data_IF_866694765873
#
_entry.id   IF_866694765873
#
_cell.length_a   1.000
_cell.length_b   1.000
_cell.length_c   1.000
_cell.angle_alpha   90.00
_cell.angle_beta   90.00
_cell.angle_gamma   90.00
#
_symmetry.space_group_name_H-M   'P 1'
#
loop_
_entity.id
_entity.type
_entity.pdbx_description
1 polymer ?
#
# COMPACT_ATOMS: atom_id res chain seq x y z
N UNK A 1 37.50 -13.70 -6.99
CA UNK A 1 36.35 -12.79 -6.54
C UNK A 1 34.94 -13.05 -6.98
N UNK A 2 34.38 -14.11 -6.03
CA UNK A 2 33.05 -14.44 -6.05
C UNK A 2 31.99 -13.80 -6.13
N UNK A 3 31.51 -13.69 -7.19
CA UNK A 3 30.28 -12.53 -7.64
C UNK A 3 29.06 -12.99 -7.06
N UNK A 4 28.38 -12.28 -6.35
CA UNK A 4 27.38 -12.87 -5.79
C UNK A 4 26.40 -13.17 -6.84
N UNK A 5 25.65 -14.12 -7.03
CA UNK A 5 24.21 -14.64 -7.78
C UNK A 5 23.35 -14.42 -7.09
N UNK A 6 22.69 -13.29 -7.18
CA UNK A 6 21.15 -13.16 -6.55
C UNK A 6 20.22 -15.14 -6.93
N UNK A 7 19.96 -15.79 -5.70
CA UNK A 7 19.42 -16.93 -5.97
C UNK A 7 17.99 -16.91 -6.89
N UNK A 8 18.19 -17.70 -8.07
CA UNK A 8 17.19 -18.10 -8.45
C UNK A 8 15.25 -18.22 -8.27
N UNK A 9 15.21 -18.42 -7.02
CA UNK A 9 14.47 -18.05 -6.10
C UNK A 9 13.76 -17.16 -5.91
N UNK A 10 14.77 -15.77 -5.20
CA UNK A 10 14.16 -14.44 -5.35
C UNK A 10 13.89 -13.99 -6.57
N UNK A 11 14.38 -13.75 -7.64
CA UNK A 11 14.05 -13.79 -9.00
C UNK A 11 12.83 -14.10 -9.60
N UNK A 12 12.07 -15.35 -9.05
CA UNK A 12 11.03 -16.01 -9.59
C UNK A 12 9.79 -15.49 -8.53
N UNK A 13 10.71 -15.32 -7.19
CA UNK A 13 9.40 -14.26 -6.38
C UNK A 13 8.84 -12.81 -6.99
N UNK A 14 10.53 -12.28 -6.82
CA UNK A 14 9.90 -11.22 -7.86
C UNK A 14 9.02 -10.73 -9.00
N UNK A 15 9.03 -12.14 -10.21
CA UNK A 15 8.28 -11.84 -11.04
C UNK A 15 6.95 -12.61 -10.38
N UNK A 16 6.78 -13.03 -9.65
CA UNK A 16 5.38 -13.65 -9.52
C UNK A 16 4.79 -12.37 -8.63
N UNK A 17 5.35 -11.85 -7.58
CA UNK A 17 4.78 -10.65 -6.86
C UNK A 17 4.51 -9.46 -7.86
N UNK A 18 5.50 -9.20 -8.87
CA UNK A 18 4.73 -8.04 -9.84
C UNK A 18 3.62 -8.64 -10.74
N UNK A 19 3.84 -10.00 -11.13
CA UNK A 19 2.09 -9.79 -11.88
C UNK A 19 1.00 -10.66 -10.82
N UNK A 20 0.94 -10.32 -9.84
CA UNK A 20 0.01 -10.23 -9.20
C UNK A 20 -0.13 -8.46 -8.88
N UNK A 21 0.92 -7.43 -8.78
CA UNK A 21 0.43 -6.59 -8.49
C UNK A 21 0.22 -5.59 -9.80
N UNK A 22 0.05 -6.07 -10.92
CA UNK A 22 -0.08 -5.54 -12.34
C UNK A 22 -1.66 -5.86 -12.27
N UNK A 23 -1.96 -7.38 -11.76
CA UNK A 23 -3.36 -8.13 -11.69
C UNK A 23 -4.06 -7.15 -10.96
N UNK A 24 -3.67 -6.85 -9.71
CA UNK A 24 -4.65 -6.29 -8.30
C UNK A 24 -4.99 -4.65 -9.29
N UNK A 25 -3.52 -4.28 -9.80
CA UNK A 25 -3.89 -3.05 -10.61
C UNK A 25 -5.11 -2.55 -11.67
N UNK A 26 -5.05 -3.42 -12.53
CA UNK A 26 -6.08 -3.81 -13.66
C UNK A 26 -7.76 -3.92 -12.81
N UNK A 27 -7.34 -4.60 -12.31
CA UNK A 27 -8.57 -5.09 -11.59
C UNK A 27 -9.63 -3.61 -11.16
N UNK A 28 -8.32 -3.06 -9.76
CA UNK A 28 -8.75 -1.51 -9.42
C UNK A 28 -9.47 -0.55 -10.46
N UNK A 29 -8.39 -0.68 -11.78
CA UNK A 29 -8.68 0.31 -12.76
C UNK A 29 -10.03 0.01 -13.26
N UNK A 30 -10.41 -1.45 -13.69
CA UNK A 30 -11.83 -1.90 -14.39
C UNK A 30 -12.73 -1.08 -13.08
N UNK A 31 -12.90 -1.54 -12.38
CA UNK A 31 -13.60 -1.37 -11.08
C UNK A 31 -14.01 0.52 -10.37
N UNK A 32 -12.74 0.99 -11.35
CA UNK A 32 -12.85 2.29 -11.27
C UNK A 32 -13.74 3.33 -12.59
N UNK A 33 -13.42 2.57 -12.99
CA UNK A 33 -13.87 2.76 -15.10
C UNK A 33 -14.80 2.63 -14.63
N UNK A 34 -15.56 1.23 -14.77
CA UNK A 34 -16.80 0.76 -14.35
C UNK A 34 -18.00 1.72 -13.45
N UNK A 35 -17.31 2.53 -12.68
CA UNK A 35 -17.76 3.40 -11.51
C UNK A 35 -18.18 4.75 -12.10
N UNK A 36 -17.24 5.29 -12.78
CA UNK A 36 -16.98 6.45 -13.66
C UNK A 36 -17.75 6.51 -14.78
N UNK A 37 -17.87 5.51 -15.86
CA UNK A 37 -19.09 4.90 -16.49
C UNK A 37 -20.27 4.73 -15.98
N UNK A 38 -20.60 4.38 -15.20
CA UNK A 38 -21.71 4.82 -14.26
C UNK A 38 -22.41 5.92 -14.12
N UNK A 39 -21.93 7.09 -14.17
CA UNK A 39 -23.04 8.03 -13.88
C UNK A 39 -23.47 8.61 -12.48
N UNK A 40 -23.97 10.04 -12.26
CA UNK A 40 -24.03 9.87 -11.08
C UNK A 40 -25.75 9.92 -11.19
N UNK A 41 -26.04 8.63 -10.52
CA UNK A 41 -27.35 7.61 -10.24
C UNK A 41 -27.18 6.35 -10.16
N UNK A 42 -26.07 5.38 -9.30
CA UNK A 42 -26.10 4.21 -8.90
C UNK A 42 -26.19 4.67 -7.19
N UNK A 43 -26.65 4.55 -6.24
CA UNK A 43 -26.68 4.14 -4.92
C UNK A 43 -25.58 3.04 -4.77
N UNK A 44 -24.69 3.32 -3.71
CA UNK A 44 -24.16 2.62 -2.82
C UNK A 44 -24.06 1.30 -3.00
N UNK A 45 -23.79 0.42 -4.10
CA UNK A 45 -23.63 -1.14 -3.88
C UNK A 45 -22.54 -1.16 -2.67
N UNK A 46 -23.49 -2.49 -1.93
CA UNK A 46 -22.99 -3.30 -0.89
C UNK A 46 -21.97 -4.11 -1.54
N UNK A 47 -20.58 -3.55 -1.01
CA UNK A 47 -19.41 -4.50 -1.49
C UNK A 47 -19.92 -5.95 -0.89
N UNK A 48 -19.94 -6.93 -2.10
CA UNK A 48 -20.42 -8.40 -1.55
C UNK A 48 -19.16 -9.03 -0.98
N UNK A 49 -19.37 -9.90 0.57
CA UNK A 49 -18.56 -10.52 1.15
C UNK A 49 -17.24 -11.34 0.52
N UNK A 50 -17.55 -11.84 -0.89
CA UNK A 50 -17.08 -12.69 -1.52
C UNK A 50 -15.65 -12.49 -1.89
N UNK A 51 -15.21 -11.22 -1.89
CA UNK A 51 -13.82 -10.45 -2.82
C UNK A 51 -13.09 -10.48 -1.58
N UNK A 52 -12.95 -10.89 -0.45
CA UNK A 52 -11.61 -11.25 0.39
C UNK A 52 -11.17 -12.68 0.33
N UNK A 53 -12.16 -13.78 -0.48
CA UNK A 53 -11.76 -15.16 -0.47
C UNK A 53 -10.46 -15.13 -0.97
N UNK A 54 -9.42 -14.57 -1.70
CA UNK A 54 -8.41 -14.98 -2.28
C UNK A 54 -6.99 -14.74 -1.57
N UNK A 55 -6.99 -14.95 -0.04
CA UNK A 55 -6.20 -14.01 1.08
C UNK A 55 -5.61 -15.57 1.33
N UNK A 56 -6.58 -16.75 1.52
CA UNK A 56 -6.37 -17.90 2.70
C UNK A 56 -5.94 -19.28 1.74
N UNK A 57 -5.25 -19.52 1.17
CA UNK A 57 -4.32 -20.68 0.62
C UNK A 57 -3.11 -20.50 0.42
N UNK A 58 -2.02 -20.18 1.45
CA UNK A 58 -0.24 -20.15 1.37
C UNK A 58 -0.81 -21.50 3.02
N UNK A 59 -1.14 -22.51 2.71
CA UNK A 59 -0.53 -23.68 3.71
C UNK A 59 1.13 -24.40 3.12
N UNK A 60 1.49 -24.68 4.47
CA UNK A 60 3.10 -25.17 4.02
C UNK A 60 3.00 -26.18 2.96
N UNK A 61 3.36 -26.85 2.23
CA UNK A 61 4.09 -28.18 1.92
C UNK A 61 5.23 -28.52 2.76
N UNK A 62 5.02 -29.15 3.45
CA UNK A 62 6.39 -30.50 4.04
C UNK A 62 6.30 -31.35 3.33
N UNK A 63 7.90 -32.36 3.65
CA UNK A 63 8.02 -33.20 2.56
C UNK A 63 7.69 -34.18 2.73
N UNK A 64 7.99 -35.78 1.27
CA UNK A 64 7.59 -36.51 0.95
C UNK A 64 8.13 -37.64 1.59
N UNK A 65 7.55 -38.78 2.48
CA UNK A 65 8.22 -39.82 3.56
C UNK A 65 8.15 -40.78 2.85
N UNK A 66 9.14 -41.80 3.46
CA UNK A 66 9.38 -43.49 3.28
C UNK A 66 9.45 -44.01 4.50
N UNK A 67 8.69 -45.00 4.69
CA UNK A 67 8.47 -46.40 5.08
C UNK A 67 8.42 -47.02 6.54
N UNK A 68 7.59 -47.61 7.01
CA UNK A 68 8.03 -48.38 8.48
C UNK A 68 7.10 -48.65 9.31
N UNK A 69 6.15 -49.12 9.89
CA UNK A 69 5.57 -50.02 10.38
C UNK A 69 5.69 -49.71 12.16
N UNK A 70 4.95 -49.95 13.14
CA UNK A 70 3.52 -49.99 13.71
C UNK A 70 3.14 -49.98 14.47
N UNK A 71 1.86 -49.30 15.36
CA UNK A 71 1.27 -49.51 16.67
C UNK A 71 1.46 -48.88 18.04
N UNK A 72 0.75 -47.81 18.65
CA UNK A 72 -0.27 -48.55 19.74
C UNK A 72 -1.64 -47.39 20.04
N UNK A 73 -2.48 -48.60 20.28
CA UNK A 73 -3.81 -47.47 20.42
C UNK A 73 -4.02 -46.76 22.02
N UNK A 74 -5.09 -46.20 22.34
CA UNK A 74 -5.82 -45.55 23.34
C UNK A 74 -6.84 -44.75 23.56
N UNK A 75 -7.93 -44.60 22.85
CA UNK A 75 -9.19 -43.73 22.87
C UNK A 75 -9.38 -42.07 23.81
N UNK A 76 -10.27 -41.78 23.37
CA UNK A 76 -10.20 -40.13 24.35
C UNK A 76 -11.71 -40.30 25.03
N UNK A 77 -11.39 -39.61 26.07
CA UNK A 77 -12.18 -38.77 26.86
C UNK A 77 -11.56 -38.13 27.95
N UNK A 78 -11.54 -37.04 28.31
CA UNK A 78 -11.94 -36.22 29.32
C UNK A 78 -11.70 -34.55 29.50
N UNK A 79 -12.72 -33.70 29.67
CA UNK A 79 -12.69 -32.53 29.77
C UNK A 79 -12.23 -31.72 31.79
N UNK A 80 -12.02 -30.75 31.65
CA UNK A 80 -12.22 -29.70 32.66
C UNK A 80 -11.38 -28.96 32.45
N UNK A 81 -11.89 -27.68 32.96
CA UNK A 81 -12.14 -26.34 33.77
C UNK A 81 -11.79 -24.91 33.11
N UNK A 82 -12.03 -24.29 33.30
CA UNK A 82 -11.33 -22.62 32.89
C UNK A 82 -10.20 -21.67 33.88
N UNK A 83 -10.16 -20.00 34.15
CA UNK A 83 -11.10 -19.58 33.91
C UNK A 83 -10.31 -18.18 33.34
N UNK A 84 -11.55 -17.30 32.92
CA UNK A 84 -11.57 -15.85 32.46
C UNK A 84 -9.88 -15.13 32.32
N UNK A 85 -9.92 -14.19 31.36
CA UNK A 85 -9.11 -12.81 31.34
C UNK A 85 -9.88 -11.99 30.11
N UNK A 86 -10.79 -11.17 30.42
CA UNK A 86 -10.19 -9.36 30.91
C UNK A 86 -9.93 -8.11 29.40
N UNK A 87 -10.42 -7.71 28.75
CA UNK A 87 -9.94 -6.78 27.69
C UNK A 87 -8.65 -6.32 27.87
N UNK A 88 -8.02 -5.93 26.73
CA UNK A 88 -6.81 -5.30 26.37
C UNK A 88 -7.06 -4.21 25.39
N UNK A 89 -6.36 -3.02 25.39
CA UNK A 89 -7.17 -1.53 24.56
C UNK A 89 -6.55 -2.31 23.08
N UNK A 90 -7.47 -1.87 22.36
CA UNK A 90 -7.05 -1.86 20.75
C UNK A 90 -5.74 -0.87 20.59
N UNK A 91 -4.60 -1.75 20.56
CA UNK A 91 -3.43 -1.13 20.20
C UNK A 91 -3.50 -1.58 18.21
N UNK A 92 -3.82 0.04 18.19
CA UNK A 92 -3.56 0.35 16.36
C UNK A 92 -2.60 -0.54 16.08
N UNK A 93 -3.02 -2.13 15.09
CA UNK A 93 -2.53 -2.57 14.37
C UNK A 93 -1.90 -1.94 13.18
N UNK A 94 -1.13 -1.34 13.03
CA UNK A 94 -0.51 -1.29 12.01
C UNK A 94 -0.07 -2.23 11.33
N UNK A 95 -1.03 -1.78 10.19
CA UNK A 95 -1.12 -3.10 9.23
C UNK A 95 -0.13 -2.70 8.14
N UNK A 96 0.89 -3.62 7.94
CA UNK A 96 1.96 -3.17 7.00
C UNK A 96 1.11 -3.08 5.49
N UNK A 97 -0.15 -3.04 5.09
CA UNK A 97 -0.40 -2.78 4.25
C UNK A 97 -1.24 -1.17 4.37
N UNK A 98 -1.02 -0.30 3.85
CA UNK A 98 -1.84 1.35 3.62
C UNK A 98 -3.15 1.15 3.88
N UNK A 99 -3.58 2.02 4.60
CA UNK A 99 -5.11 2.08 4.68
C UNK A 99 -5.70 2.67 3.87
N UNK A 100 -6.64 1.99 2.83
CA UNK A 100 -7.22 2.94 1.45
C UNK A 100 -8.00 4.26 1.60
N UNK A 101 -8.70 4.43 2.90
CA UNK A 101 -9.34 5.82 3.64
C UNK A 101 -8.32 6.98 3.96
N UNK A 102 -7.18 6.44 4.88
CA UNK A 102 -6.00 7.06 4.86
C UNK A 102 -5.37 8.00 3.76
N UNK A 103 -5.50 6.71 2.57
CA UNK A 103 -5.12 7.22 0.97
C UNK A 103 -5.75 8.01 0.49
N UNK A 104 -6.99 7.62 0.22
CA UNK A 104 -7.95 8.84 -0.21
C UNK A 104 -8.28 10.08 0.43
N UNK A 105 -8.05 10.26 1.77
CA UNK A 105 -8.19 11.29 2.90
C UNK A 105 -7.00 12.26 2.09
N UNK A 106 -5.60 11.52 1.97
CA UNK A 106 -4.32 12.27 1.92
C UNK A 106 -4.53 13.20 0.29
N UNK A 107 -4.99 11.83 -0.59
CA UNK A 107 -5.07 12.58 -1.83
C UNK A 107 -6.20 13.43 -2.18
N UNK A 108 -7.03 13.43 -1.39
CA UNK A 108 -7.70 14.81 -1.45
C UNK A 108 -7.58 15.77 -0.73
N UNK A 109 -6.55 16.32 0.32
CA UNK A 109 -6.49 16.77 1.08
C UNK A 109 -5.24 18.08 -0.31
N UNK A 110 -4.32 16.86 -0.55
CA UNK A 110 -3.11 17.16 -1.21
C UNK A 110 -4.18 18.41 -2.27
N UNK A 111 -4.88 17.79 -2.94
CA UNK A 111 -5.47 18.72 -4.27
C UNK A 111 -6.82 19.66 -3.79
N UNK A 112 -6.74 20.64 -2.43
CA UNK A 112 -7.84 21.05 -1.79
C UNK A 112 -7.29 22.34 -1.94
N UNK A 113 -6.10 23.06 -2.10
CA UNK A 113 -5.26 24.55 -1.85
C UNK A 113 -4.25 24.40 -2.97
N UNK A 114 -4.14 25.89 -3.09
CA UNK A 114 -2.53 26.20 -3.73
C UNK A 114 -1.86 26.59 -2.57
N UNK A 115 -0.51 26.92 -3.32
CA UNK A 115 0.38 27.29 -2.06
C UNK A 115 1.32 25.81 -1.10
N UNK A 116 1.86 26.42 -0.36
CA UNK A 116 2.48 25.76 0.50
C UNK A 116 1.74 25.04 1.97
N UNK A 117 1.20 24.10 2.18
CA UNK A 117 0.55 24.24 3.22
C UNK A 117 0.57 22.36 4.14
N UNK A 118 0.41 22.11 4.87
CA UNK A 118 0.52 21.03 5.80
C UNK A 118 -0.93 20.37 5.75
N UNK A 119 -1.29 18.74 5.15
CA UNK A 119 -1.98 18.14 5.57
C UNK A 119 -2.28 16.72 6.90
N UNK A 120 -1.37 17.24 7.89
CA UNK A 120 -1.34 15.93 8.89
C UNK A 120 -0.26 15.26 8.74
N UNK A 121 -0.44 14.03 9.16
CA UNK A 121 0.46 12.73 9.64
C UNK A 121 -0.10 11.62 9.39
N UNK A 122 0.87 10.67 8.57
CA UNK A 122 0.51 9.37 8.22
C UNK A 122 1.74 8.38 8.13
N UNK A 123 1.83 7.23 8.21
CA UNK A 123 2.63 6.32 8.14
C UNK A 123 3.66 6.60 6.96
N UNK A 124 4.52 6.11 6.72
CA UNK A 124 5.16 5.75 5.16
C UNK A 124 4.51 5.16 4.04
N UNK A 125 4.24 3.94 4.50
CA UNK A 125 2.60 3.41 3.63
C UNK A 125 1.62 3.84 3.18
N UNK A 126 0.94 4.50 4.05
CA UNK A 126 0.00 5.92 3.40
C UNK A 126 0.78 6.77 2.54
N UNK A 127 2.03 7.24 2.57
CA UNK A 127 1.99 8.76 2.09
C UNK A 127 2.69 8.19 0.71
N UNK A 128 3.39 6.51 0.58
CA UNK A 128 3.89 6.23 -0.40
C UNK A 128 2.38 5.78 -1.88
N UNK A 129 1.65 4.74 -1.26
CA UNK A 129 0.45 5.01 -1.67
C UNK A 129 -0.36 5.86 -2.17
N UNK A 130 -0.48 6.65 -1.13
CA UNK A 130 -1.38 8.11 -1.91
C UNK A 130 -0.47 8.81 -3.01
N UNK A 131 0.97 8.98 -2.61
CA UNK A 131 1.73 9.50 -3.95
C UNK A 131 1.79 8.85 -4.98
N UNK A 132 1.54 7.71 -5.19
CA UNK A 132 2.01 6.70 -6.48
C UNK A 132 -0.20 7.30 -7.09
N UNK A 133 -1.36 7.39 -5.84
CA UNK A 133 -2.40 7.51 -6.63
C UNK A 133 -2.42 9.22 -6.92
N UNK A 134 -1.60 10.11 -6.51
CA UNK A 134 -1.31 11.56 -6.73
C UNK A 134 -1.38 11.66 -8.71
N UNK A 135 -0.03 10.91 -8.32
CA UNK A 135 0.60 11.14 -10.34
C UNK A 135 0.03 10.51 -11.09
N UNK A 136 -0.76 9.56 -10.80
CA UNK A 136 -1.57 8.60 -11.41
C UNK A 136 -1.02 7.49 -12.56
N UNK A 137 -1.20 7.12 -13.44
CA UNK A 137 -0.87 6.34 -14.24
C UNK A 137 0.22 6.53 -15.30
N UNK A 138 1.06 5.81 -15.69
CA UNK A 138 2.45 5.65 -16.24
C UNK A 138 3.39 7.09 -15.55
N UNK A 139 3.45 7.28 -14.25
CA UNK A 139 4.52 8.13 -13.99
C UNK A 139 5.94 8.20 -14.18
N UNK A 140 6.37 9.11 -14.35
CA UNK A 140 8.37 9.13 -14.63
C UNK A 140 8.99 9.49 -13.55
N UNK A 141 9.56 7.94 -12.88
CA UNK A 141 10.52 8.84 -12.11
C UNK A 141 11.95 9.20 -12.58
N UNK A 142 12.06 10.78 -11.84
CA UNK A 142 12.82 11.23 -12.29
C UNK A 142 13.90 11.94 -10.93
N UNK A 143 15.43 11.97 -11.04
CA UNK A 143 16.18 12.51 -9.97
C UNK A 143 15.60 13.86 -9.39
N UNK A 144 16.20 13.95 -8.15
CA UNK A 144 16.03 15.11 -7.09
C UNK A 144 16.90 15.24 -5.83
N UNK A 145 17.66 15.81 -6.56
CA UNK A 145 18.73 15.74 -5.38
C UNK A 145 19.39 14.49 -5.36
N UNK A 146 19.79 13.65 -3.69
CA UNK A 146 20.22 12.56 -4.06
C UNK A 146 18.74 11.74 -3.75
N UNK A 147 17.86 11.72 -3.96
CA UNK A 147 16.55 11.04 -3.49
C UNK A 147 15.83 11.39 -5.17
N UNK A 148 14.56 10.97 -5.60
CA UNK A 148 14.28 11.10 -6.14
C UNK A 148 12.33 11.30 -6.06
N UNK A 149 11.89 11.85 -7.56
CA UNK A 149 10.35 12.17 -7.43
C UNK A 149 9.64 11.69 -8.31
N UNK A 150 8.37 11.39 -8.44
CA UNK A 150 7.47 10.70 -9.28
C UNK A 150 6.87 11.98 -10.30
N UNK A 151 6.60 11.92 -11.57
CA UNK A 151 6.09 13.06 -11.96
C UNK A 151 4.59 12.38 -12.68
N UNK A 152 3.62 13.23 -12.93
CA UNK A 152 2.86 12.77 -13.85
C UNK A 152 2.88 12.78 -15.46
N UNK A 153 2.30 11.51 -15.78
CA UNK A 153 2.37 11.52 -17.49
C UNK A 153 2.41 12.94 -18.58
N UNK A 154 1.09 13.66 -17.73
CA UNK A 154 1.15 15.26 -18.29
C UNK A 154 2.00 16.19 -17.74
N UNK A 155 2.62 16.00 -16.16
CA UNK A 155 3.69 16.72 -15.86
C UNK A 155 3.34 18.07 -14.70
N UNK A 156 1.97 17.42 -14.91
CA UNK A 156 1.02 18.38 -13.94
C UNK A 156 1.07 18.25 -12.61
N UNK A 157 1.36 16.53 -12.09
CA UNK A 157 1.95 16.91 -10.51
C UNK A 157 3.03 15.45 -10.33
N UNK A 158 3.61 16.21 -8.95
CA UNK A 158 4.72 15.56 -8.56
C UNK A 158 4.37 15.17 -7.43
N UNK A 159 5.29 14.06 -7.26
CA UNK A 159 5.34 13.65 -5.43
C UNK A 159 6.90 13.10 -5.66
N UNK A 160 7.17 13.57 -3.83
CA UNK A 160 8.09 13.77 -3.58
C UNK A 160 8.02 13.03 -2.40
N UNK A 161 8.98 11.38 -2.25
CA UNK A 161 8.61 10.46 -1.20
C UNK A 161 9.35 10.80 0.28
N UNK A 162 8.67 10.42 1.56
CA UNK A 162 9.94 10.57 2.47
C UNK A 162 10.95 11.00 3.04
N UNK A 163 11.38 12.45 2.76
CA UNK A 163 12.52 13.30 2.63
C UNK A 163 13.00 13.51 4.44
N UNK A 164 13.62 13.30 4.88
CA UNK A 164 14.62 14.25 6.19
C UNK A 164 14.59 15.42 5.44
N UNK A 165 13.86 16.64 6.46
CA UNK A 165 14.05 17.68 5.90
C UNK A 165 15.26 18.68 6.64
N UNK A 166 15.85 19.17 5.22
CA UNK A 166 17.02 20.02 6.12
C UNK A 166 17.04 21.12 7.56
N UNK A 167 16.17 20.84 8.62
CA UNK A 167 16.07 22.00 9.72
C UNK A 167 15.28 21.36 10.82
N UNK A 168 15.67 20.07 10.93
CA UNK A 168 15.37 19.39 11.84
C UNK A 168 13.55 19.10 12.05
N UNK A 169 13.28 19.48 11.03
CA UNK A 169 11.59 19.43 11.45
C UNK A 169 10.91 18.04 10.96
N UNK A 170 11.86 16.60 10.70
CA UNK A 170 11.17 15.42 10.74
C UNK A 170 11.41 15.21 8.85
N UNK A 171 10.54 13.59 8.91
CA UNK A 171 10.67 13.38 7.76
C UNK A 171 9.37 13.65 7.25
N UNK A 172 9.39 14.17 6.06
CA UNK A 172 8.10 14.86 5.28
C UNK A 172 8.44 14.08 3.82
N UNK A 173 6.35 13.94 3.27
CA UNK A 173 6.62 13.84 2.33
C UNK A 173 5.62 15.09 1.17
N UNK A 174 5.71 15.14 0.15
CA UNK A 174 5.55 16.22 -0.65
C UNK A 174 4.74 15.76 -1.88
N UNK A 175 3.28 16.77 -2.17
CA UNK A 175 2.39 16.04 -3.18
C UNK A 175 1.94 17.82 -3.72
N UNK A 176 2.45 17.60 -5.28
CA UNK A 176 2.82 18.95 -5.54
C UNK A 176 1.89 19.26 -7.23
N UNK A 177 1.40 20.31 -6.91
CA UNK A 177 0.37 20.63 -8.76
C UNK A 177 0.37 21.32 -9.01
N UNK A 178 0.45 21.90 -10.61
CA UNK A 178 0.40 23.27 -11.31
C UNK A 178 -0.36 23.32 -12.09
N UNK A 179 -0.67 24.43 -13.15
CA UNK A 179 -1.97 24.26 -13.71
C UNK A 179 -1.14 24.51 -15.30
N UNK A 180 -1.38 24.04 -16.33
CA UNK A 180 -0.77 23.66 -17.47
C UNK A 180 0.05 25.05 -18.26
N UNK A 181 -0.31 26.00 -17.84
CA UNK A 181 0.31 27.45 -18.25
C UNK A 181 1.72 27.61 -17.19
N UNK A 182 1.46 27.15 -15.91
CA UNK A 182 3.05 27.65 -14.84
C UNK A 182 4.06 26.84 -14.98
N UNK A 183 4.94 27.96 -14.94
CA UNK A 183 6.56 27.09 -15.01
C UNK A 183 7.16 26.43 -13.87
N UNK A 184 6.22 27.01 -12.58
CA UNK A 184 6.70 26.51 -11.42
C UNK A 184 5.89 25.53 -10.75
N UNK A 185 5.96 24.65 -9.57
CA UNK A 185 4.69 24.44 -9.04
C UNK A 185 3.90 25.13 -8.11
N UNK A 186 2.83 25.40 -8.09
CA UNK A 186 1.56 26.14 -7.38
C UNK A 186 1.50 25.85 -6.21
N UNK A 187 1.14 24.32 -6.32
CA UNK A 187 0.72 23.84 -4.68
C UNK A 187 2.20 23.13 -4.03
N UNK A 188 2.30 22.66 -2.84
CA UNK A 188 2.89 21.86 -2.43
C UNK A 188 2.15 21.44 -1.00
N UNK A 189 1.70 20.43 -1.07
CA UNK A 189 1.09 19.81 0.67
C UNK A 189 2.24 18.96 1.34
N UNK A 190 2.53 19.33 1.92
CA UNK A 190 3.37 18.29 2.98
C UNK A 190 2.99 17.46 4.22
N UNK A 191 3.03 16.36 3.97
CA UNK A 191 2.74 15.02 5.07
C UNK A 191 3.85 14.74 5.98
N UNK A 192 3.34 14.80 6.95
CA UNK A 192 4.24 14.79 8.04
C UNK A 192 4.59 13.44 8.74
N UNK A 193 5.94 12.77 8.67
CA UNK A 193 5.93 11.31 8.90
C UNK A 193 5.66 10.42 9.51
N UNK A 194 4.92 9.64 10.68
CA UNK A 194 5.09 9.28 11.96
C UNK A 194 5.74 8.50 11.95
N UNK A 195 6.46 7.72 12.76
CA UNK A 195 7.82 7.28 13.72
C UNK A 195 7.48 5.72 13.57
#
# INVERSE_FOLDING_TARGET
MPVSRIPDEYVAFANRLSTYLQSYVRKVRAEVDDLIDSGPGAGPRTLASGDAAGAARIRGTEPPEHRGVPLRVVDPDRERDGPASTSGPEGQRTSARPDRRRVVAIVRSAGSHGGNFGIGRAGRPEADAAGLAWVGAEPRRLPYGDAYRWVSADGLRQYRPPQQKPSGRGVEANYESRSAAARHWESNAHLEIER
#
